data_IF_445050618953
#
_entry.id   IF_445050618953
#
_cell.length_a   1.000
_cell.length_b   1.000
_cell.length_c   1.000
_cell.angle_alpha   90.00
_cell.angle_beta   90.00
_cell.angle_gamma   90.00
#
_symmetry.space_group_name_H-M   'P 1'
#
loop_
_entity.id
_entity.type
_entity.pdbx_description
1 polymer ?
#
# COMPACT_ATOMS: atom_id res chain seq x y z
N UNK A 1 -2.61 3.34 -15.33
CA UNK A 1 -4.00 1.91 -14.71
C UNK A 1 -4.60 2.18 -13.00
N UNK A 2 -3.37 2.72 -12.02
CA UNK A 2 -3.88 3.45 -10.92
C UNK A 2 -4.78 4.56 -11.10
N UNK A 3 -4.25 5.60 -11.55
CA UNK A 3 -5.46 6.91 -12.08
C UNK A 3 -6.94 6.50 -12.34
N UNK A 4 -6.87 5.43 -13.47
CA UNK A 4 -7.78 4.70 -14.14
C UNK A 4 -8.96 3.97 -12.79
N UNK A 5 -8.37 3.24 -11.96
CA UNK A 5 -9.27 3.21 -11.25
C UNK A 5 -9.59 3.98 -9.86
N UNK A 6 -8.82 5.33 -9.67
CA UNK A 6 -9.54 6.40 -8.89
C UNK A 6 -10.60 7.07 -9.94
N UNK A 7 -10.54 7.31 -11.34
CA UNK A 7 -11.29 7.87 -11.67
C UNK A 7 -12.53 7.15 -12.13
N UNK A 8 -12.57 5.84 -12.28
CA UNK A 8 -14.18 5.19 -12.16
C UNK A 8 -14.67 5.06 -10.09
N UNK A 9 -13.68 5.61 -9.42
CA UNK A 9 -14.34 5.69 -8.17
C UNK A 9 -13.84 4.40 -7.30
N UNK A 10 -13.13 3.69 -7.63
CA UNK A 10 -12.32 2.17 -6.82
C UNK A 10 -11.24 2.87 -5.90
N UNK A 11 -11.85 2.68 -4.24
CA UNK A 11 -10.37 2.89 -3.30
C UNK A 11 -9.80 1.89 -3.92
N UNK A 12 -8.16 2.09 -4.10
CA UNK A 12 -7.14 1.54 -4.02
C UNK A 12 -6.06 1.41 -3.39
N UNK A 13 -5.15 0.37 -2.68
CA UNK A 13 -4.21 0.24 -2.00
C UNK A 13 -3.27 -0.18 -2.91
N UNK A 14 -1.96 0.49 -2.63
CA UNK A 14 -0.60 0.34 -3.70
C UNK A 14 -0.01 -0.78 -2.70
N UNK A 15 -0.18 -2.27 -2.73
CA UNK A 15 1.31 -3.13 -2.38
C UNK A 15 2.59 -3.20 -2.93
N UNK A 16 3.11 -2.16 -2.60
CA UNK A 16 4.74 -2.24 -2.91
C UNK A 16 5.59 -3.80 -2.34
N UNK A 17 5.15 -4.91 -3.24
CA UNK A 17 5.52 -6.26 -2.66
C UNK A 17 7.11 -6.36 -3.36
N UNK A 18 7.62 -7.37 -2.58
CA UNK A 18 9.11 -8.02 -2.40
C UNK A 18 10.26 -6.76 -2.18
N UNK A 19 10.08 -6.15 -1.04
CA UNK A 19 11.06 -5.89 0.02
C UNK A 19 11.86 -6.52 0.66
N UNK A 20 11.83 -7.56 1.04
CA UNK A 20 12.53 -8.62 1.24
C UNK A 20 13.95 -8.28 0.06
N UNK A 21 13.84 -7.71 -1.12
CA UNK A 21 14.86 -7.85 -2.31
C UNK A 21 15.45 -6.61 -1.93
N UNK A 22 15.00 -5.74 -1.21
CA UNK A 22 15.54 -4.48 -1.21
C UNK A 22 16.85 -3.77 -0.44
N UNK A 23 18.16 -3.47 -0.44
CA UNK A 23 18.50 -2.90 1.04
C UNK A 23 17.63 -1.71 1.32
N UNK A 24 17.97 -1.70 3.06
CA UNK A 24 17.27 -0.75 3.77
C UNK A 24 17.70 0.96 3.41
N UNK A 25 18.56 0.93 3.10
CA UNK A 25 19.01 2.34 2.34
C UNK A 25 18.72 2.87 1.21
N UNK A 26 17.82 1.46 0.56
CA UNK A 26 17.70 1.46 -0.94
C UNK A 26 16.03 1.75 -0.80
N UNK A 27 15.08 1.13 0.17
CA UNK A 27 14.23 1.18 0.55
C UNK A 27 13.63 3.02 -0.28
N UNK A 28 13.67 3.31 0.65
CA UNK A 28 12.97 5.05 0.59
C UNK A 28 12.80 5.55 -0.85
N UNK A 29 14.37 5.66 -1.23
CA UNK A 29 14.47 6.11 -2.70
C UNK A 29 14.05 5.44 -3.31
N UNK A 30 13.31 4.29 -3.65
CA UNK A 30 13.21 3.43 -4.12
C UNK A 30 10.97 3.35 -4.17
N UNK A 31 10.65 3.01 -3.29
CA UNK A 31 9.73 3.97 -2.81
C UNK A 31 9.05 5.28 -3.45
N UNK A 32 9.99 6.53 -3.29
CA UNK A 32 9.58 7.43 -3.65
C UNK A 32 9.75 7.32 -5.33
N UNK A 33 10.66 6.89 -5.89
CA UNK A 33 9.84 6.69 -7.37
C UNK A 33 8.58 5.86 -7.82
N UNK A 34 8.68 4.76 -7.14
CA UNK A 34 7.30 4.47 -7.46
C UNK A 34 5.98 4.69 -6.90
N UNK A 35 5.85 6.15 -6.04
CA UNK A 35 5.43 7.49 -5.94
C UNK A 35 5.00 8.63 -7.02
N UNK A 36 6.22 8.52 -7.69
CA UNK A 36 6.02 9.75 -8.59
C UNK A 36 5.72 8.69 -10.05
N UNK A 37 5.80 7.45 -10.29
CA UNK A 37 5.23 6.82 -11.30
C UNK A 37 3.94 6.61 -11.41
N UNK A 38 3.30 7.03 -10.08
CA UNK A 38 1.86 6.59 -9.76
C UNK A 38 0.90 8.48 -9.56
N UNK A 39 1.90 9.28 -9.87
CA UNK A 39 1.62 11.09 -9.44
C UNK A 39 1.35 11.02 -8.53
N UNK A 40 2.23 10.28 -7.68
CA UNK A 40 2.01 11.64 -6.44
C UNK A 40 3.40 12.05 -5.90
N UNK A 41 3.47 12.53 -5.38
CA UNK A 41 4.51 13.83 -5.01
C UNK A 41 5.71 12.82 -3.87
N UNK A 42 6.45 12.51 -3.26
CA UNK A 42 7.12 12.44 -2.61
C UNK A 42 7.78 13.24 -1.40
N UNK A 43 8.02 12.78 -0.26
CA UNK A 43 7.92 11.51 0.07
C UNK A 43 7.15 10.76 0.24
N UNK A 44 7.27 9.43 -0.03
CA UNK A 44 6.69 8.13 -0.08
C UNK A 44 5.41 7.88 1.45
N UNK A 45 6.35 8.41 2.44
CA UNK A 45 5.86 8.52 3.25
C UNK A 45 4.91 9.01 3.78
N UNK A 46 4.82 9.99 3.44
CA UNK A 46 2.73 10.68 3.09
C UNK A 46 1.72 10.33 2.56
N UNK A 47 2.04 9.19 1.39
CA UNK A 47 1.04 8.48 1.52
C UNK A 47 0.97 6.81 2.12
N UNK A 48 1.47 6.95 3.09
CA UNK A 48 0.90 5.55 4.04
C UNK A 48 -0.32 4.74 4.14
N UNK A 49 -1.43 5.48 4.23
CA UNK A 49 -2.47 6.14 4.03
C UNK A 49 -3.06 4.78 2.37
N UNK A 50 -1.73 4.54 1.47
CA UNK A 50 -2.25 4.41 0.27
C UNK A 50 -0.97 3.66 -0.29
N UNK A 51 0.33 3.48 0.40
CA UNK A 51 0.88 2.71 -0.28
C UNK A 51 1.96 1.65 1.21
N UNK A 52 1.38 0.57 0.45
CA UNK A 52 2.12 -0.56 1.81
C UNK A 52 3.29 -1.14 1.60
N UNK A 53 4.70 -1.10 1.70
CA UNK A 53 5.53 -1.90 1.45
C UNK A 53 5.40 -3.13 2.20
N UNK A 54 5.29 -4.59 1.29
CA UNK A 54 5.32 -5.54 2.41
C UNK A 54 6.58 -6.30 1.62
N UNK A 55 6.35 -7.94 2.40
CA UNK A 55 7.16 -9.00 1.98
C UNK A 55 6.10 -10.33 1.97
N UNK A 56 5.58 -10.86 1.09
CA UNK A 56 4.77 -11.51 0.65
C UNK A 56 5.40 -12.62 0.93
N UNK A 57 6.96 -12.70 0.67
CA UNK A 57 7.67 -14.25 0.94
C UNK A 57 8.03 -14.33 2.03
N UNK A 58 8.00 -13.13 3.06
CA UNK A 58 8.76 -13.07 4.61
C UNK A 58 7.59 -13.30 5.34
N UNK A 59 6.31 -13.14 4.51
CA UNK A 59 4.83 -12.92 5.66
C UNK A 59 4.49 -11.40 5.62
N UNK A 60 5.49 -10.78 5.30
CA UNK A 60 5.52 -9.26 6.61
C UNK A 60 4.76 -8.54 5.49
N UNK A 61 3.13 -8.99 5.81
CA UNK A 61 1.79 -8.12 5.36
C UNK A 61 1.75 -6.74 6.63
N UNK A 62 1.85 -6.48 7.41
CA UNK A 62 1.47 -5.95 8.69
C UNK A 62 0.81 -4.47 7.62
N UNK A 63 1.34 -4.01 7.00
CA UNK A 63 1.19 -2.03 6.45
C UNK A 63 -0.52 -2.85 5.67
N UNK A 64 -0.21 -3.87 5.00
CA UNK A 64 -1.14 -4.07 3.86
C UNK A 64 -2.61 -4.74 4.81
N UNK A 65 -2.47 -5.08 5.74
CA UNK A 65 -3.18 -5.76 6.53
C UNK A 65 -4.27 -4.61 7.65
N UNK A 66 -3.50 -3.72 7.35
CA UNK A 66 -4.05 -2.14 8.63
C UNK A 66 -4.69 -1.80 7.64
N UNK A 67 -3.95 -1.42 6.42
CA UNK A 67 -4.85 -0.38 5.41
C UNK A 67 -6.39 -1.15 5.07
N UNK A 68 -5.84 -2.72 5.23
CA UNK A 68 -7.32 -3.26 4.92
C UNK A 68 -8.47 -3.11 5.84
N UNK A 69 -7.99 -3.16 6.69
CA UNK A 69 -8.46 -3.11 8.16
C UNK A 69 -9.61 -1.68 8.21
N UNK A 70 -8.63 -1.09 8.19
CA UNK A 70 -9.51 0.55 8.42
C UNK A 70 -10.15 0.71 7.25
N UNK A 71 -9.79 0.24 5.80
CA UNK A 71 -11.08 0.33 4.75
C UNK A 71 -12.23 -0.41 5.08
N UNK A 72 -12.03 -1.50 5.71
CA UNK A 72 -13.46 -1.76 5.59
C UNK A 72 -13.75 -1.86 7.12
N UNK A 73 -13.52 -1.22 7.90
CA UNK A 73 -14.28 -0.21 9.21
C UNK A 73 -15.17 0.75 8.30
N UNK A 74 -14.28 1.72 7.96
CA UNK A 74 -15.12 2.71 6.94
C UNK A 74 -16.37 2.50 6.40
N UNK A 75 -15.89 1.17 5.48
CA UNK A 75 -17.25 0.91 4.88
C UNK A 75 -18.46 -0.28 5.62
N UNK A 76 -18.16 -0.24 7.23
CA UNK A 76 -18.91 -0.86 8.13
C UNK A 76 -18.79 -2.55 7.75
N UNK A 77 -17.87 -3.05 7.13
CA UNK A 77 -17.80 -4.24 6.70
C UNK A 77 -16.68 -5.05 8.22
N UNK A 78 -16.63 -4.67 9.28
CA UNK A 78 -16.01 -5.43 10.35
C UNK A 78 -15.80 -6.92 10.29
N UNK A 79 -17.21 -7.82 9.94
CA UNK A 79 -17.88 -8.77 9.30
C UNK A 79 -16.28 -9.79 8.89
N UNK A 80 -15.50 -8.89 7.96
CA UNK A 80 -14.44 -9.27 7.19
C UNK A 80 -13.19 -9.41 7.64
N UNK A 81 -12.91 -8.72 9.25
CA UNK A 81 -11.70 -8.66 9.67
C UNK A 81 -11.24 -10.52 10.22
N UNK A 82 -12.23 -11.27 10.66
CA UNK A 82 -11.65 -12.94 10.52
C UNK A 82 -10.87 -13.51 9.47
N UNK A 83 -10.85 -12.79 7.73
CA UNK A 83 -10.45 -13.42 6.87
C UNK A 83 -9.04 -13.10 7.12
N UNK A 84 -8.43 -11.89 7.99
CA UNK A 84 -7.19 -11.45 7.76
C UNK A 84 -6.10 -11.54 8.75
#
# INVERSE_FOLDING_TARGET
MFDFLREVGIDTIIAANKMDRIKEDESDPLLDEIAVRLGLEPPWQNWKHLIAPISAKKGDLKALKGLLRDRLHEIKRDDLFKYF
#
